data_IF_241308030553
#
_entry.id   IF_241308030553
#
_cell.length_a   1.000
_cell.length_b   1.000
_cell.length_c   1.000
_cell.angle_alpha   90.00
_cell.angle_beta   90.00
_cell.angle_gamma   90.00
#
_symmetry.space_group_name_H-M   'P 1'
#
loop_
_entity.id
_entity.type
_entity.pdbx_description
1 polymer ?
#
# COMPACT_ATOMS: atom_id res chain seq x y z
N UNK A 1 5.33 -19.17 0.31
CA UNK A 1 4.63 -18.22 -0.40
C UNK A 1 3.63 -17.98 0.47
N UNK A 2 2.83 -16.76 0.26
CA UNK A 2 1.75 -16.24 0.41
C UNK A 2 1.18 -15.42 0.01
N UNK A 3 -0.40 -15.48 0.12
CA UNK A 3 -1.00 -14.61 -0.54
C UNK A 3 -1.83 -13.42 0.53
N UNK A 4 -1.80 -12.01 0.13
CA UNK A 4 -2.62 -11.38 1.46
C UNK A 4 -3.72 -10.40 1.11
N UNK A 5 -4.86 -10.34 1.59
CA UNK A 5 -6.25 -9.77 1.14
C UNK A 5 -6.41 -9.19 2.44
N UNK A 6 -5.76 -7.49 1.94
CA UNK A 6 -6.36 -6.33 3.11
C UNK A 6 -7.20 -5.27 1.87
N UNK A 7 -7.60 -5.51 1.46
CA UNK A 7 -8.23 -4.64 0.01
C UNK A 7 -7.51 -4.19 -0.45
N UNK A 8 -8.20 -2.60 -0.11
CA UNK A 8 -7.17 -1.31 -1.10
C UNK A 8 -5.70 -1.41 -0.93
N UNK A 9 -5.16 -2.12 0.07
CA UNK A 9 -3.89 -1.90 0.94
C UNK A 9 -2.62 -3.12 0.76
N UNK A 10 -3.96 -3.93 -0.33
CA UNK A 10 -3.43 -5.24 -0.23
C UNK A 10 -1.50 -5.71 -1.00
N UNK A 11 -1.16 -4.52 -1.65
CA UNK A 11 0.09 -4.84 -2.66
C UNK A 11 1.33 -3.95 -1.66
N UNK A 12 1.05 -3.11 -0.85
CA UNK A 12 1.57 -2.00 0.11
C UNK A 12 2.01 -3.28 1.48
N UNK A 13 0.63 -3.89 1.93
CA UNK A 13 0.94 -4.88 2.85
C UNK A 13 1.68 -6.31 2.65
N UNK A 14 1.80 -6.69 1.11
CA UNK A 14 2.32 -7.78 0.54
C UNK A 14 4.19 -7.45 0.42
N UNK A 15 4.57 -5.99 0.32
CA UNK A 15 5.72 -5.43 0.24
C UNK A 15 6.19 -5.01 1.77
N UNK A 16 5.56 -4.59 2.54
CA UNK A 16 5.94 -4.61 4.17
C UNK A 16 6.19 -6.14 4.35
N UNK A 17 5.48 -7.08 4.32
CA UNK A 17 5.66 -8.25 4.82
C UNK A 17 7.14 -9.06 3.85
N UNK A 18 7.46 -9.00 2.43
CA UNK A 18 8.77 -9.05 1.98
C UNK A 18 9.51 -8.39 2.85
N UNK A 19 9.24 -7.09 3.09
CA UNK A 19 10.54 -6.21 3.69
C UNK A 19 10.73 -6.84 5.06
N UNK A 20 10.30 -7.35 5.69
CA UNK A 20 9.78 -8.17 6.98
C UNK A 20 10.75 -9.74 6.74
N UNK A 21 10.65 -10.74 6.03
CA UNK A 21 11.03 -11.83 5.27
C UNK A 21 12.42 -11.55 5.39
N UNK A 22 12.89 -10.71 4.61
CA UNK A 22 14.11 -10.16 4.07
C UNK A 22 15.29 -9.74 5.69
N UNK A 23 14.05 -8.48 6.37
CA UNK A 23 14.55 -8.36 7.82
C UNK A 23 14.98 -9.43 8.81
N UNK A 24 14.53 -10.30 8.67
CA UNK A 24 14.33 -11.64 10.09
C UNK A 24 15.37 -12.22 9.55
N UNK A 25 15.84 -12.39 7.62
CA UNK A 25 16.71 -13.43 7.53
C UNK A 25 15.63 -14.71 6.70
N UNK A 26 14.20 -14.86 7.06
CA UNK A 26 13.72 -15.72 6.65
C UNK A 26 13.49 -16.06 4.99
N UNK A 27 13.65 -14.90 4.03
CA UNK A 27 14.21 -14.91 2.91
C UNK A 27 15.96 -14.09 2.43
N UNK A 28 16.46 -14.32 1.61
CA UNK A 28 17.88 -13.35 0.91
C UNK A 28 16.96 -12.21 -0.11
N UNK A 29 15.81 -13.38 -1.04
CA UNK A 29 15.40 -11.82 -1.68
C UNK A 29 13.83 -12.41 -1.42
N UNK A 30 13.24 -11.12 -2.54
CA UNK A 30 11.84 -11.43 -1.87
C UNK A 30 10.95 -10.94 -3.53
N UNK A 31 9.78 -11.10 -3.68
CA UNK A 31 8.87 -11.05 -4.58
C UNK A 31 7.92 -10.24 -3.93
N UNK A 32 7.39 -8.99 -4.46
CA UNK A 32 6.01 -8.23 -4.08
C UNK A 32 5.36 -7.88 -4.69
N UNK A 33 4.07 -8.60 -5.28
CA UNK A 33 3.26 -8.36 -6.46
C UNK A 33 1.67 -7.91 -5.63
N UNK A 34 1.09 -6.85 -6.67
CA UNK A 34 0.09 -6.87 -6.34
C UNK A 34 -0.95 -6.92 -8.15
N UNK A 35 -2.26 -7.18 -7.71
CA UNK A 35 -2.67 -7.66 -9.36
C UNK A 35 -4.06 -7.30 -8.70
N UNK A 36 -4.50 -6.61 -9.46
CA UNK A 36 -6.46 -6.11 -9.59
C UNK A 36 -6.83 -6.22 -11.07
N UNK A 37 -8.37 -6.70 -11.00
CA UNK A 37 -8.99 -7.31 -12.27
C UNK A 37 -10.44 -7.54 -12.10
N UNK A 38 -10.85 -6.38 -13.15
CA UNK A 38 -12.50 -6.50 -12.98
C UNK A 38 -13.11 -7.47 -14.04
N UNK A 39 -13.43 -8.53 -13.26
CA UNK A 39 -14.01 -9.22 -14.64
C UNK A 39 -15.52 -9.82 -14.35
N UNK A 40 -16.08 -8.91 -13.30
CA UNK A 40 -17.03 -8.87 -13.17
C UNK A 40 -18.19 -7.63 -12.66
N UNK A 41 -18.94 -7.24 -13.52
CA UNK A 41 -19.63 -5.95 -13.06
C UNK A 41 -20.60 -6.08 -11.40
N UNK A 42 -20.64 -7.11 -11.21
CA UNK A 42 -21.28 -7.55 -9.62
C UNK A 42 -20.85 -6.90 -8.36
N UNK A 43 -19.69 -6.97 -8.26
CA UNK A 43 -18.67 -6.02 -7.37
C UNK A 43 -18.75 -5.05 -7.47
N UNK A 44 -19.33 -4.00 -8.93
CA UNK A 44 -18.77 -2.55 -9.45
C UNK A 44 -20.68 -2.29 -9.03
N UNK A 45 -21.57 -2.97 -9.10
CA UNK A 45 -22.98 -2.72 -8.68
C UNK A 45 -23.27 -2.75 -6.94
N UNK A 46 -22.50 -3.63 -6.19
CA UNK A 46 -22.83 -3.13 -5.07
C UNK A 46 -22.23 -2.08 -4.15
N UNK A 47 -20.88 -1.68 -4.99
CA UNK A 47 -20.25 -0.18 -4.52
C UNK A 47 -20.84 0.53 -5.02
N UNK A 48 -21.44 0.78 -5.92
CA UNK A 48 -22.43 1.74 -6.29
C UNK A 48 -23.68 2.11 -5.07
N UNK A 49 -24.28 1.24 -5.21
CA UNK A 49 -25.34 0.44 -3.89
C UNK A 49 -24.81 1.72 -2.50
N UNK A 50 -23.37 1.22 -2.09
CA UNK A 50 -22.35 2.00 -0.97
C UNK A 50 -22.00 2.82 -1.45
N UNK A 51 -22.21 3.71 -2.43
CA UNK A 51 -22.00 5.13 -2.31
C UNK A 51 -20.53 5.36 -2.86
N UNK A 52 -19.65 4.22 -2.85
CA UNK A 52 -18.45 4.01 -3.17
C UNK A 52 -17.77 4.39 -4.09
N UNK A 53 -18.67 4.43 -5.38
CA UNK A 53 -17.77 5.16 -6.45
C UNK A 53 -18.55 6.56 -7.27
N UNK A 54 -17.70 6.90 -7.92
CA UNK A 54 -18.02 8.44 -8.48
C UNK A 54 -18.74 7.83 -9.31
N UNK A 55 -19.92 8.45 -9.82
CA UNK A 55 -20.74 8.51 -11.09
C UNK A 55 -20.18 8.59 -12.41
N UNK A 56 -19.30 9.39 -12.53
CA UNK A 56 -18.75 10.25 -13.13
C UNK A 56 -17.29 9.20 -13.88
N UNK A 57 -16.89 8.44 -12.71
CA UNK A 57 -15.84 7.17 -13.19
C UNK A 57 -14.55 7.89 -12.96
N UNK A 58 -14.43 8.94 -12.56
CA UNK A 58 -13.64 9.92 -11.70
C UNK A 58 -12.35 9.70 -10.74
N UNK A 59 -11.58 9.82 -10.21
CA UNK A 59 -11.19 9.88 -8.26
C UNK A 59 -10.39 11.13 -8.91
N UNK A 60 -11.33 12.77 -8.06
CA UNK A 60 -11.22 13.75 -7.79
C UNK A 60 -10.16 13.66 -6.48
N UNK A 61 -9.32 13.30 -6.72
CA UNK A 61 -8.45 13.43 -5.48
C UNK A 61 -8.08 15.07 -4.56
N UNK A 62 -8.43 15.52 -3.51
CA UNK A 62 -8.29 16.60 -2.96
C UNK A 62 -9.32 18.16 -3.76
N UNK A 63 -10.75 17.52 -4.59
CA UNK A 63 -11.00 18.34 -4.94
C UNK A 63 -12.50 18.61 -4.17
N UNK A 64 -12.83 19.59 -4.09
CA UNK A 64 -14.27 19.88 -2.99
C UNK A 64 -15.75 18.96 -3.51
N UNK A 65 -15.77 18.99 -4.73
CA UNK A 65 -16.54 17.82 -5.85
C UNK A 65 -16.05 16.48 -5.82
N UNK A 66 -15.36 16.35 -5.39
CA UNK A 66 -15.22 14.31 -4.97
C UNK A 66 -16.19 13.88 -3.97
N UNK A 67 -16.99 13.04 -5.18
CA UNK A 67 -18.49 12.13 -5.18
C UNK A 67 -17.96 10.59 -4.84
N UNK A 68 -16.83 10.26 -4.75
CA UNK A 68 -16.30 8.81 -4.42
C UNK A 68 -14.85 8.21 -6.05
N UNK A 69 -14.85 6.65 -5.61
CA UNK A 69 -13.41 7.06 -6.92
C UNK A 69 -14.15 6.21 -8.07
N UNK A 70 -12.98 5.51 -9.31
CA UNK A 70 -13.03 5.02 -10.10
C UNK A 70 -12.44 3.97 -9.45
N UNK A 71 -13.05 2.90 -10.35
CA UNK A 71 -12.06 1.60 -10.37
C UNK A 71 -11.49 1.52 -11.18
N UNK A 72 -9.81 0.92 -11.17
CA UNK A 72 -9.00 0.71 -12.16
C UNK A 72 -8.40 -0.76 -11.90
N UNK A 73 -7.56 -1.55 -13.21
CA UNK A 73 -7.03 -2.80 -13.49
C UNK A 73 -5.56 -2.41 -13.58
N UNK A 74 -4.76 -2.83 -12.65
CA UNK A 74 -3.12 -2.96 -12.63
C UNK A 74 -2.94 -4.76 -12.27
N UNK A 75 -1.42 -4.66 -12.74
CA UNK A 75 -0.10 -5.88 -12.48
C UNK A 75 0.86 -4.97 -12.04
N UNK A 76 1.53 -4.98 -11.03
CA UNK A 76 2.65 -4.64 -10.56
C UNK A 76 3.69 -5.68 -9.66
N UNK A 77 4.76 -5.58 -10.17
CA UNK A 77 5.71 -6.04 -9.50
C UNK A 77 7.25 -6.31 -9.50
N UNK A 78 7.77 -6.29 -7.98
CA UNK A 78 9.00 -5.70 -7.62
C UNK A 78 9.70 -6.65 -7.02
N UNK A 79 11.15 -6.77 -7.48
CA UNK A 79 12.15 -7.69 -6.72
C UNK A 79 12.67 -7.25 -5.75
N UNK A 80 13.09 -7.66 -4.31
CA UNK A 80 13.50 -6.93 -3.45
C UNK A 80 14.78 -7.91 -3.20
N UNK A 81 16.05 -7.38 -2.69
CA UNK A 81 17.09 -7.52 -1.58
C UNK A 81 17.79 -7.27 -1.08
N UNK A 82 18.22 -7.73 0.20
CA UNK A 82 18.98 -6.51 1.40
C UNK A 82 19.97 -5.40 0.63
N UNK A 83 19.99 -4.01 0.93
CA UNK A 83 20.88 -3.27 0.36
C UNK A 83 22.28 -3.72 -0.05
N UNK A 84 23.23 -4.43 0.97
CA UNK A 84 24.60 -5.11 1.07
C UNK A 84 24.84 -5.93 -0.12
N UNK A 85 23.42 -6.51 -0.23
CA UNK A 85 23.91 -7.70 -0.62
C UNK A 85 23.62 -7.27 -2.10
N UNK A 86 22.45 -6.39 -2.85
CA UNK A 86 22.72 -5.88 -4.21
C UNK A 86 23.97 -4.80 -4.55
N UNK A 87 24.32 -4.58 -3.56
CA UNK A 87 25.75 -3.97 -4.10
C UNK A 87 26.75 -4.34 -4.14
N UNK A 88 27.25 -5.79 -3.19
CA UNK A 88 27.77 -6.72 -3.65
C UNK A 88 28.05 -7.35 -4.87
N UNK A 89 26.77 -7.22 -5.21
CA UNK A 89 26.39 -8.25 -6.34
C UNK A 89 26.41 -7.34 -7.80
N UNK A 90 26.54 -5.93 -7.87
CA UNK A 90 26.35 -5.34 -8.86
C UNK A 90 25.05 -5.27 -9.58
N UNK A 91 23.75 -5.16 -8.61
CA UNK A 91 22.56 -4.86 -9.23
C UNK A 91 22.43 -3.51 -9.59
N UNK A 92 21.32 -3.62 -10.44
CA UNK A 92 20.99 -2.12 -10.66
C UNK A 92 19.65 -1.61 -9.41
N UNK A 93 20.16 -0.66 -8.93
CA UNK A 93 18.94 -0.58 -7.90
C UNK A 93 17.81 0.84 -8.31
N UNK A 94 16.97 0.67 -8.30
CA UNK A 94 16.03 1.35 -8.84
C UNK A 94 15.88 2.37 -7.57
N UNK A 95 15.46 1.79 -6.51
CA UNK A 95 14.96 2.53 -5.35
C UNK A 95 15.58 1.73 -3.72
N UNK A 96 15.54 2.81 -2.92
CA UNK A 96 15.94 1.95 -1.83
C UNK A 96 14.45 2.08 -0.56
N UNK A 97 14.10 0.95 0.33
CA UNK A 97 12.68 1.16 0.81
C UNK A 97 13.50 1.35 2.11
N UNK A 98 13.20 2.82 2.68
CA UNK A 98 13.87 2.77 3.65
C UNK A 98 12.83 2.47 5.10
N UNK A 99 11.81 2.02 4.73
CA UNK A 99 10.72 2.41 5.73
C UNK A 99 9.63 1.55 5.55
N UNK A 100 8.75 0.48 6.12
CA UNK A 100 7.51 0.39 5.36
C UNK A 100 6.42 0.07 7.08
N UNK A 101 5.39 -0.29 7.31
CA UNK A 101 4.26 -0.31 8.11
C UNK A 101 2.92 -0.57 7.71
N UNK A 102 2.27 -1.26 8.47
CA UNK A 102 0.95 -1.31 8.65
C UNK A 102 0.49 -1.38 9.74
N UNK A 103 -1.02 -1.04 10.19
CA UNK A 103 -1.54 -0.83 11.06
C UNK A 103 -3.49 -0.87 10.84
N UNK A 104 -3.98 -0.67 11.54
CA UNK A 104 -5.46 -0.90 11.65
C UNK A 104 -6.61 0.43 12.36
N UNK A 105 -7.58 1.10 11.52
CA UNK A 105 -8.33 2.07 12.01
C UNK A 105 -8.53 1.96 13.03
N UNK A 106 -9.14 0.49 14.07
CA UNK A 106 -9.57 0.70 15.16
C UNK A 106 -11.29 0.28 14.99
N UNK A 107 -11.76 1.19 16.24
CA UNK A 107 -13.40 1.68 16.25
C UNK A 107 -13.35 2.93 16.04
N UNK A 108 -14.06 3.25 14.13
CA UNK A 108 -14.57 4.19 14.04
C UNK A 108 -15.82 4.19 13.65
N UNK A 109 -16.90 5.46 13.68
CA UNK A 109 -18.06 5.18 13.62
C UNK A 109 -18.68 4.58 12.27
N UNK A 110 -17.99 3.80 11.83
CA UNK A 110 -18.39 2.72 10.38
C UNK A 110 -17.39 1.93 10.24
N UNK A 111 -17.56 0.65 10.22
CA UNK A 111 -16.77 0.08 9.79
C UNK A 111 -15.29 0.59 8.24
N UNK A 112 -16.27 1.04 7.21
CA UNK A 112 -15.34 1.49 6.30
C UNK A 112 -14.75 3.06 6.09
N UNK A 113 -14.96 3.70 7.90
CA UNK A 113 -14.75 5.19 7.66
C UNK A 113 -13.38 4.97 7.96
N UNK A 114 -11.89 5.77 7.16
CA UNK A 114 -11.14 5.77 7.94
C UNK A 114 -10.92 6.56 9.23
N UNK A 115 -9.84 6.15 9.81
CA UNK A 115 -9.02 6.85 10.62
C UNK A 115 -7.86 8.04 10.94
N UNK A 116 -8.08 9.13 10.79
CA UNK A 116 -6.86 10.04 10.54
C UNK A 116 -5.55 9.95 11.62
N UNK A 117 -6.50 9.98 13.09
CA UNK A 117 -5.29 9.18 14.02
C UNK A 117 -4.82 7.96 13.81
N UNK A 118 -5.35 7.16 12.92
CA UNK A 118 -4.63 5.72 12.75
C UNK A 118 -3.86 6.15 11.95
N UNK A 119 -4.05 6.99 10.79
CA UNK A 119 -2.52 7.01 9.53
C UNK A 119 -2.09 7.91 9.93
N UNK A 120 -2.24 8.96 10.97
CA UNK A 120 -0.78 10.11 11.39
C UNK A 120 0.03 8.92 12.62
N UNK A 121 -0.48 8.29 13.27
CA UNK A 121 0.28 7.13 14.21
C UNK A 121 0.98 6.01 13.54
N UNK A 122 0.76 6.04 12.01
CA UNK A 122 0.93 4.75 10.67
C UNK A 122 2.45 5.95 10.40
N UNK A 123 2.64 6.81 9.97
CA UNK A 123 2.91 7.66 9.07
C UNK A 123 4.40 7.95 9.98
N UNK A 124 3.77 8.39 11.32
CA UNK A 124 4.82 8.96 12.44
C UNK A 124 5.61 7.71 12.64
N UNK A 125 5.41 6.51 13.09
CA UNK A 125 5.62 5.17 13.31
C UNK A 125 6.77 4.47 12.70
N UNK A 126 6.24 4.82 10.67
CA UNK A 126 7.09 4.34 10.04
C UNK A 126 8.34 5.33 9.69
N UNK A 127 8.01 6.89 9.92
CA UNK A 127 9.36 7.57 9.67
C UNK A 127 10.16 7.42 11.01
N UNK A 128 9.76 7.11 12.08
CA UNK A 128 10.46 6.83 13.02
C UNK A 128 11.56 5.55 13.10
N UNK A 129 10.97 4.34 12.66
CA UNK A 129 11.53 3.09 12.56
C UNK A 129 12.50 3.54 11.39
N UNK A 130 12.40 4.26 10.49
CA UNK A 130 13.66 4.31 9.25
C UNK A 130 14.75 5.95 9.81
N UNK A 131 14.09 6.20 10.59
CA UNK A 131 14.97 7.23 11.43
C UNK A 131 15.18 8.35 10.70
N UNK A 132 14.13 8.82 9.86
CA UNK A 132 14.05 9.79 9.48
C UNK A 132 12.77 11.07 9.53
N UNK A 133 13.26 12.05 9.52
CA UNK A 133 12.33 13.72 9.38
C UNK A 133 11.63 13.38 8.36
N UNK A 134 10.09 13.87 8.69
CA UNK A 134 9.10 13.59 7.57
C UNK A 134 9.34 15.39 6.62
N UNK A 135 10.09 16.26 7.93
CA UNK A 135 10.20 17.56 7.25
C UNK A 135 11.01 17.23 5.78
N UNK A 136 12.28 16.37 6.08
CA UNK A 136 13.33 16.10 4.90
C UNK A 136 12.56 15.46 3.86
N UNK A 137 11.06 15.18 3.35
CA UNK A 137 10.56 14.34 2.49
C UNK A 137 10.24 15.55 1.49
N UNK A 138 10.86 15.09 0.13
CA UNK A 138 10.45 15.71 -0.73
C UNK A 138 9.25 15.05 -1.61
N UNK A 139 8.86 15.94 -2.45
CA UNK A 139 7.84 15.34 -3.58
C UNK A 139 7.91 15.07 -4.65
#
# INVERSE_FOLDING_TARGET
>A
SVTVDTACSGSLVALHLACQSLRTGDASMAVAAGVNVILSHEFMSTMTMMKFLSPNGRCRTFDENADGYARGEAIGCLILRPLKNAVRDGDHIHAIIRGSGSNQDGRTPGITLPSGVAQEALIRRVYQMACLNPADTDL
#
